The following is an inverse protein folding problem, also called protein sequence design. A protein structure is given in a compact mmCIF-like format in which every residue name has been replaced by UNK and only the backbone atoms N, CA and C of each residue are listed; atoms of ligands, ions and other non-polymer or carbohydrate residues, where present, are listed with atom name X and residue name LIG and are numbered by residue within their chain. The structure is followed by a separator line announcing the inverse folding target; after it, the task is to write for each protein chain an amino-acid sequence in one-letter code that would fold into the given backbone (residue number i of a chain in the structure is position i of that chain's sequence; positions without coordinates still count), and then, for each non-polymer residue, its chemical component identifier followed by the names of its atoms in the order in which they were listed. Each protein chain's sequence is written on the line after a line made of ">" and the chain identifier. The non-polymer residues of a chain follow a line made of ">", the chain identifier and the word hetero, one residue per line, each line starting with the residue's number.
data_IF_057949213064
#
_entry.id   IF_057949213064
#
_cell.length_a   1.000
_cell.length_b   1.000
_cell.length_c   1.000
_cell.angle_alpha   90.00
_cell.angle_beta   90.00
_cell.angle_gamma   90.00
#
_symmetry.space_group_name_H-M   'P 1'
#
loop_
_entity.id
_entity.type
_entity.pdbx_description
1 polymer ?
#
# COMPACT_ATOMS: atom_id res chain seq x y z
N UNK A 1 -2.94 -2.27 -45.27
CA UNK A 1 -4.01 -2.05 -43.58
C UNK A 1 -3.00 -2.85 -42.81
N UNK A 2 -2.43 -2.48 -41.64
CA UNK A 2 -2.14 -2.99 -40.21
C UNK A 2 -3.93 -2.99 -39.73
N UNK A 3 -4.18 -4.26 -39.24
CA UNK A 3 -4.81 -4.33 -38.31
C UNK A 3 -4.32 -4.37 -37.12
N UNK A 4 -4.41 -3.54 -36.20
CA UNK A 4 -4.10 -3.04 -34.84
C UNK A 4 -4.80 -3.85 -33.99
N UNK A 5 -5.15 -5.18 -33.73
CA UNK A 5 -5.87 -5.66 -32.98
C UNK A 5 -5.47 -5.51 -31.82
N UNK A 6 -5.82 -4.46 -30.56
CA UNK A 6 -5.11 -4.51 -29.59
C UNK A 6 -6.21 -5.88 -28.30
N UNK A 7 -5.67 -6.97 -28.89
CA UNK A 7 -6.10 -8.11 -28.22
C UNK A 7 -6.24 -7.51 -26.37
N UNK A 8 -7.83 -7.73 -26.08
CA UNK A 8 -7.97 -7.41 -24.57
C UNK A 8 -7.16 -8.20 -23.54
N UNK A 9 -6.47 -7.82 -22.78
CA UNK A 9 -5.49 -8.95 -21.92
C UNK A 9 -5.82 -9.89 -20.77
N UNK A 10 -7.01 -9.17 -20.13
CA UNK A 10 -8.02 -9.71 -19.09
C UNK A 10 -8.92 -10.58 -20.03
N UNK A 11 -8.91 -10.48 -21.52
CA UNK A 11 -10.14 -11.55 -22.19
C UNK A 11 -9.07 -12.81 -22.39
N UNK A 12 -7.68 -12.67 -22.66
CA UNK A 12 -6.69 -13.60 -22.54
C UNK A 12 -6.23 -14.20 -21.03
N UNK A 13 -6.21 -13.10 -20.14
CA UNK A 13 -6.07 -13.94 -18.98
C UNK A 13 -7.52 -14.86 -18.42
N UNK A 14 -8.86 -14.38 -18.46
CA UNK A 14 -9.80 -15.14 -18.64
C UNK A 14 -9.64 -16.24 -19.64
N UNK A 15 -9.36 -16.31 -20.64
CA UNK A 15 -9.44 -17.62 -21.24
C UNK A 15 -8.09 -18.47 -20.68
N UNK A 16 -7.21 -18.07 -20.60
CA UNK A 16 -6.05 -18.85 -20.05
C UNK A 16 -6.36 -19.12 -18.76
N UNK A 17 -6.68 -18.55 -17.97
CA UNK A 17 -7.52 -19.09 -16.62
C UNK A 17 -8.48 -20.41 -16.76
N UNK A 18 -9.32 -20.23 -17.43
CA UNK A 18 -10.52 -21.32 -17.78
C UNK A 18 -10.96 -22.56 -18.50
N UNK A 19 -9.09 -22.38 -19.49
CA UNK A 19 -8.80 -23.55 -19.80
C UNK A 19 -7.84 -24.43 -19.03
N UNK A 20 -6.81 -23.48 -17.88
CA UNK A 20 -6.31 -23.87 -17.16
C UNK A 20 -7.20 -24.84 -16.36
N UNK A 21 -8.77 -24.09 -15.55
CA UNK A 21 -9.23 -24.79 -15.00
C UNK A 21 -10.24 -26.16 -15.53
N UNK A 22 -10.58 -26.42 -17.33
CA UNK A 22 -10.86 -27.60 -17.55
C UNK A 22 -9.74 -28.16 -17.18
N UNK A 23 -8.68 -27.68 -17.56
CA UNK A 23 -7.57 -29.56 -17.67
C UNK A 23 -6.99 -29.91 -16.60
N UNK A 24 -7.19 -29.05 -15.36
CA UNK A 24 -7.32 -29.61 -13.90
C UNK A 24 -8.54 -30.53 -13.78
N UNK A 25 -9.54 -30.02 -14.59
CA UNK A 25 -10.80 -31.18 -14.33
C UNK A 25 -10.63 -32.59 -15.03
N UNK A 26 -9.93 -32.54 -16.15
CA UNK A 26 -9.75 -33.38 -16.62
C UNK A 26 -9.04 -34.58 -16.13
N UNK A 27 -7.84 -34.07 -15.68
CA UNK A 27 -6.53 -34.89 -15.11
C UNK A 27 -7.89 -35.29 -13.41
N UNK A 28 -8.60 -34.86 -12.80
CA UNK A 28 -9.30 -35.66 -11.82
C UNK A 28 -9.90 -37.01 -12.38
N UNK A 29 -10.06 -37.41 -13.42
CA UNK A 29 -11.12 -38.44 -14.27
C UNK A 29 -9.83 -39.17 -14.18
N UNK A 30 -9.37 -39.94 -12.93
CA UNK A 30 -8.73 -41.00 -12.48
C UNK A 30 -9.91 -42.30 -12.74
N UNK A 31 -9.67 -42.87 -13.99
CA UNK A 31 -10.21 -44.25 -14.73
C UNK A 31 -9.86 -45.09 -13.73
N UNK A 32 -9.98 -45.96 -12.49
CA UNK A 32 -10.03 -46.69 -11.44
C UNK A 32 -10.53 -47.99 -12.01
N UNK A 33 -9.32 -48.80 -12.97
CA UNK A 33 -9.56 -50.06 -13.26
C UNK A 33 -9.26 -51.19 -12.52
N UNK A 34 -10.69 -51.46 -12.24
CA UNK A 34 -10.58 -53.26 -11.41
C UNK A 34 -10.11 -54.32 -12.30
N UNK A 35 -8.93 -54.74 -12.24
CA UNK A 35 -8.21 -55.95 -12.76
C UNK A 35 -8.40 -57.16 -11.79
N UNK A 36 -9.41 -58.14 -12.09
CA UNK A 36 -10.09 -59.09 -11.64
C UNK A 36 -8.16 -59.85 -11.12
N UNK A 37 -7.48 -60.21 -11.13
CA UNK A 37 -6.25 -61.28 -11.39
C UNK A 37 -6.72 -62.99 -11.11
N UNK A 38 -6.80 -64.00 -11.94
CA UNK A 38 -7.54 -65.45 -11.89
C UNK A 38 -6.30 -66.18 -11.23
N UNK A 39 -5.98 -66.83 -10.27
CA UNK A 39 -5.37 -67.68 -9.54
C UNK A 39 -4.37 -68.47 -10.35
N UNK A 40 -3.13 -68.19 -10.72
CA UNK A 40 -2.03 -69.56 -10.73
C UNK A 40 -1.80 -70.61 -9.76
N UNK A 41 -2.71 -71.49 -11.02
CA UNK A 41 -2.39 -73.04 -9.47
C UNK A 41 -3.31 -72.45 -8.51
N UNK A 42 -4.29 -73.59 -8.12
CA UNK A 42 -4.49 -74.51 -7.58
C UNK A 42 -5.18 -74.56 -5.90
N UNK A 43 -5.77 -73.08 -5.56
CA UNK A 43 -6.92 -73.21 -4.12
C UNK A 43 -7.39 -71.83 -4.88
N UNK A 44 -8.98 -72.42 -4.56
CA UNK A 44 -9.81 -71.70 -4.92
C UNK A 44 -10.54 -70.58 -4.41
N UNK A 45 -9.96 -70.35 -2.84
CA UNK A 45 -10.71 -69.56 -1.97
C UNK A 45 -9.98 -67.96 -1.47
N UNK A 46 -8.80 -67.54 -2.97
CA UNK A 46 -8.90 -66.27 -2.33
C UNK A 46 -8.71 -65.59 -3.96
N UNK A 47 -9.77 -64.45 -4.15
CA UNK A 47 -9.46 -63.40 -4.74
C UNK A 47 -8.90 -62.54 -4.21
N UNK A 48 -7.67 -61.95 -4.70
CA UNK A 48 -7.44 -60.35 -4.49
C UNK A 48 -7.71 -59.63 -5.33
N UNK A 49 -8.50 -59.24 -4.98
CA UNK A 49 -9.06 -57.26 -5.39
C UNK A 49 -7.48 -56.71 -5.09
N UNK A 50 -7.23 -56.11 -6.60
CA UNK A 50 -5.78 -55.26 -6.31
C UNK A 50 -6.30 -53.59 -7.21
N UNK A 51 -6.66 -52.25 -6.44
CA UNK A 51 -6.55 -51.60 -7.15
C UNK A 51 -5.40 -51.07 -7.22
N UNK A 52 -5.00 -51.06 -8.42
CA UNK A 52 -4.01 -50.11 -9.23
C UNK A 52 -4.24 -48.49 -9.84
N UNK A 53 -3.95 -47.24 -8.63
CA UNK A 53 -3.81 -46.20 -9.73
C UNK A 53 -3.07 -46.26 -11.10
N UNK A 54 -3.56 -46.37 -11.71
CA UNK A 54 -2.64 -46.40 -13.15
C UNK A 54 -2.77 -45.00 -13.53
N UNK A 55 -1.18 -44.36 -13.28
CA UNK A 55 -1.23 -42.73 -13.77
C UNK A 55 -1.04 -42.69 -15.09
N UNK A 56 -2.11 -42.02 -15.85
CA UNK A 56 -1.44 -42.08 -17.15
C UNK A 56 0.26 -41.75 -18.00
N UNK A 57 0.52 -42.74 -18.57
CA UNK A 57 1.57 -42.50 -19.28
C UNK A 57 2.09 -41.06 -19.65
N UNK A 58 3.13 -40.39 -19.49
CA UNK A 58 3.56 -38.63 -19.84
C UNK A 58 3.14 -38.49 -21.34
N UNK A 59 2.77 -39.23 -21.98
CA UNK A 59 2.81 -39.05 -23.66
C UNK A 59 1.84 -38.83 -24.31
N UNK A 60 0.37 -38.51 -24.02
CA UNK A 60 -0.97 -37.86 -24.54
C UNK A 60 -0.77 -36.05 -23.95
N UNK A 61 0.15 -35.72 -24.26
CA UNK A 61 0.17 -33.78 -24.15
C UNK A 61 -1.47 -33.79 -25.29
N UNK A 62 -2.13 -33.10 -24.94
CA UNK A 62 -3.15 -32.01 -24.91
C UNK A 62 -2.96 -31.22 -26.18
N UNK A 63 -3.03 -31.33 -27.34
CA UNK A 63 -2.42 -29.67 -28.33
C UNK A 63 -1.84 -28.81 -27.85
N UNK A 64 -2.11 -28.19 -26.15
CA UNK A 64 -1.68 -27.56 -25.59
C UNK A 64 -0.54 -27.93 -24.80
N UNK A 65 1.01 -27.52 -24.59
CA UNK A 65 2.05 -27.44 -24.29
C UNK A 65 1.66 -28.03 -21.70
N UNK A 66 2.43 -28.72 -21.12
CA UNK A 66 2.43 -28.54 -19.91
C UNK A 66 2.72 -27.10 -19.63
N UNK A 67 1.55 -26.72 -18.04
CA UNK A 67 1.28 -25.67 -17.51
C UNK A 67 2.99 -24.83 -16.97
N UNK A 68 3.88 -25.60 -16.77
CA UNK A 68 5.11 -25.54 -16.12
C UNK A 68 6.14 -25.08 -17.42
N UNK A 69 5.45 -24.64 -18.81
CA UNK A 69 6.27 -24.39 -19.79
C UNK A 69 5.33 -22.62 -20.07
N UNK A 70 4.80 -22.46 -19.66
CA UNK A 70 4.12 -20.89 -19.27
C UNK A 70 5.16 -19.55 -19.70
N UNK A 71 5.36 -19.37 -20.63
CA UNK A 71 6.07 -17.99 -21.13
C UNK A 71 6.17 -17.24 -19.42
N UNK A 72 6.93 -16.58 -19.32
CA UNK A 72 7.37 -15.67 -18.07
C UNK A 72 6.05 -14.55 -18.38
N UNK A 73 6.31 -14.00 -19.65
CA UNK A 73 5.67 -12.84 -19.86
C UNK A 73 4.28 -12.81 -19.89
N UNK A 74 3.35 -14.55 -20.07
CA UNK A 74 1.94 -14.67 -20.02
C UNK A 74 1.70 -14.48 -18.42
N UNK A 75 2.89 -15.15 -17.54
CA UNK A 75 2.14 -15.18 -16.01
C UNK A 75 2.21 -13.62 -15.46
N UNK A 76 3.56 -12.71 -16.16
CA UNK A 76 2.83 -11.84 -15.75
C UNK A 76 1.88 -10.70 -16.03
N UNK A 77 1.45 -11.43 -17.36
CA UNK A 77 0.53 -10.85 -17.78
C UNK A 77 -1.15 -11.14 -17.23
N UNK A 78 -1.53 -12.47 -16.34
CA UNK A 78 -2.09 -12.64 -15.90
C UNK A 78 -2.38 -11.86 -14.51
N UNK A 79 -1.08 -11.95 -14.00
CA UNK A 79 -1.29 -11.37 -12.47
C UNK A 79 -1.62 -9.99 -12.60
N UNK A 80 -1.08 -9.76 -14.11
CA UNK A 80 -0.73 -7.78 -13.94
C UNK A 80 -2.88 -7.33 -14.17
N UNK A 81 -3.45 -8.40 -14.99
CA UNK A 81 -4.67 -8.16 -14.87
C UNK A 81 -5.78 -8.56 -14.13
N UNK A 82 -5.68 -9.74 -13.14
CA UNK A 82 -6.54 -10.34 -12.67
C UNK A 82 -6.14 -9.99 -11.24
N UNK A 83 -7.61 -9.72 -11.20
CA UNK A 83 -8.16 -8.92 -9.33
C UNK A 83 -7.42 -9.89 -8.05
N UNK A 84 -6.82 -9.47 -6.90
CA UNK A 84 -6.46 -10.15 -5.87
C UNK A 84 -7.34 -11.43 -5.25
N UNK A 85 -8.24 -11.64 -4.99
CA UNK A 85 -9.10 -12.65 -5.01
C UNK A 85 -9.19 -13.79 -6.14
N UNK A 86 -9.13 -13.23 -6.90
CA UNK A 86 -8.80 -14.50 -8.36
C UNK A 86 -7.72 -15.01 -8.13
N UNK A 87 -6.65 -14.18 -7.88
CA UNK A 87 -5.21 -14.63 -7.52
C UNK A 87 -5.24 -15.63 -7.21
N UNK A 88 -5.69 -15.26 -5.43
CA UNK A 88 -5.94 -16.12 -4.38
C UNK A 88 -6.57 -17.78 -4.50
N UNK A 89 -7.52 -17.93 -5.25
CA UNK A 89 -8.73 -18.82 -6.34
C UNK A 89 -7.48 -19.97 -6.92
N UNK A 90 -6.18 -18.81 -7.56
CA UNK A 90 -5.69 -19.69 -8.56
C UNK A 90 -4.85 -20.68 -8.59
N UNK A 91 -4.49 -20.86 -6.77
CA UNK A 91 -3.73 -21.87 -6.38
C UNK A 91 -4.38 -22.78 -6.14
N UNK A 92 -5.66 -23.18 -6.00
CA UNK A 92 -6.87 -24.36 -6.34
C UNK A 92 -7.06 -24.53 -7.59
N UNK A 93 -6.13 -24.05 -8.57
CA UNK A 93 -6.77 -24.48 -10.07
C UNK A 93 -5.78 -25.79 -10.34
N UNK A 94 -4.73 -25.81 -10.01
CA UNK A 94 -3.46 -26.76 -10.71
C UNK A 94 -2.58 -26.67 -9.79
N UNK A 95 -1.78 -27.72 -9.75
CA UNK A 95 -0.33 -27.80 -9.10
C UNK A 95 0.96 -26.75 -9.19
N UNK A 96 0.59 -26.34 -10.51
CA UNK A 96 1.74 -25.67 -10.64
C UNK A 96 1.27 -24.13 -10.16
N UNK A 97 0.24 -23.77 -10.14
CA UNK A 97 -0.52 -22.24 -9.39
C UNK A 97 -0.09 -22.48 -7.80
N UNK A 98 -0.36 -23.66 -7.42
CA UNK A 98 0.15 -23.72 -6.16
C UNK A 98 1.60 -23.65 -5.96
N UNK A 99 2.35 -24.24 -6.66
CA UNK A 99 3.77 -24.19 -6.51
C UNK A 99 4.28 -22.79 -6.84
N UNK A 100 3.89 -22.07 -7.85
CA UNK A 100 4.46 -20.41 -8.12
C UNK A 100 3.57 -19.93 -6.83
N UNK A 101 2.54 -19.71 -6.88
CA UNK A 101 1.97 -19.09 -5.21
C UNK A 101 2.53 -19.16 -4.08
N UNK A 102 2.95 -20.19 -3.72
CA UNK A 102 3.51 -20.71 -2.46
C UNK A 102 5.08 -21.00 -2.38
N UNK A 103 5.64 -21.33 -2.90
CA UNK A 103 7.08 -21.78 -3.52
C UNK A 103 7.32 -23.15 -3.56
N UNK A 104 6.07 -24.00 -3.44
CA UNK A 104 6.17 -25.58 -2.22
C UNK A 104 5.50 -26.28 -3.76
N UNK A 105 5.95 -27.79 -4.28
CA UNK A 105 5.37 -28.86 -4.94
C UNK A 105 4.46 -29.79 -3.91
N UNK A 106 4.26 -29.85 -2.73
CA UNK A 106 3.54 -30.26 -2.10
C UNK A 106 2.43 -29.51 -1.73
N UNK A 107 1.14 -29.76 -1.57
CA UNK A 107 -0.28 -28.95 -1.39
C UNK A 107 -0.41 -29.64 0.12
N UNK A 108 -0.27 -28.09 0.57
CA UNK A 108 -0.57 -28.08 1.97
C UNK A 108 -0.98 -26.62 2.83
N UNK A 109 -1.09 -26.12 4.02
CA UNK A 109 -1.52 -25.28 4.56
C UNK A 109 0.01 -24.44 4.37
N UNK A 110 0.41 -23.29 3.56
CA UNK A 110 1.68 -22.56 3.32
C UNK A 110 1.21 -21.32 2.96
N UNK A 111 1.96 -20.27 4.49
CA UNK A 111 1.62 -18.71 4.60
C UNK A 111 2.84 -18.09 4.08
N UNK A 112 2.40 -16.44 4.38
CA UNK A 112 3.71 -15.76 3.93
C UNK A 112 4.91 -16.02 5.10
N UNK A 113 4.86 -16.65 6.22
CA UNK A 113 6.40 -17.49 6.74
C UNK A 113 7.21 -17.86 5.58
N UNK A 114 7.11 -18.14 4.53
CA UNK A 114 7.56 -18.88 2.81
C UNK A 114 8.18 -17.57 2.13
N UNK A 115 8.78 -17.43 1.83
CA UNK A 115 9.64 -16.52 0.46
C UNK A 115 9.16 -17.32 -0.67
N UNK A 116 9.40 -16.90 -1.60
CA UNK A 116 9.16 -17.43 -2.92
C UNK A 116 10.58 -18.03 -3.41
N UNK A 117 10.90 -18.72 -4.56
CA UNK A 117 12.15 -18.93 -5.09
C UNK A 117 12.45 -17.57 -5.43
N UNK A 118 13.77 -17.05 -5.32
CA UNK A 118 14.38 -15.70 -5.77
C UNK A 118 14.48 -15.46 -7.18
N UNK A 119 14.04 -17.05 -7.94
CA UNK A 119 14.12 -16.80 -9.82
C UNK A 119 12.95 -17.01 -10.48
N UNK A 120 11.83 -16.41 -9.83
CA UNK A 120 10.34 -16.41 -10.21
C UNK A 120 9.99 -14.82 -9.91
N UNK A 121 10.55 -14.26 -8.36
CA UNK A 121 10.79 -13.08 -8.11
C UNK A 121 10.72 -11.91 -8.85
N UNK A 122 12.39 -12.42 -9.21
CA UNK A 122 13.12 -11.30 -9.92
C UNK A 122 12.05 -10.60 -11.94
N UNK A 123 11.47 -11.92 -11.64
CA UNK A 123 10.87 -11.53 -13.66
C UNK A 123 9.41 -10.85 -12.92
N UNK A 124 8.63 -10.83 -12.13
CA UNK A 124 7.32 -10.85 -11.71
C UNK A 124 7.32 -9.34 -10.88
N UNK A 125 8.58 -8.63 -10.54
CA UNK A 125 9.07 -8.06 -9.31
C UNK A 125 8.28 -6.75 -9.70
N UNK A 126 7.37 -6.32 -11.49
CA UNK A 126 7.45 -5.30 -11.90
C UNK A 126 5.79 -4.93 -11.62
N UNK A 127 4.85 -5.66 -11.10
CA UNK A 127 3.82 -5.55 -11.11
C UNK A 127 3.55 -4.98 -9.99
N UNK A 128 2.61 -3.80 -10.09
CA UNK A 128 2.11 -2.49 -9.46
C UNK A 128 0.53 -2.89 -8.75
N UNK A 129 0.54 -4.12 -8.09
CA UNK A 129 -0.93 -4.41 -7.70
C UNK A 129 -1.31 -3.14 -6.30
N UNK A 130 -2.16 -2.94 -6.27
CA UNK A 130 -3.00 -2.57 -5.21
C UNK A 130 -3.58 -3.23 -4.65
N UNK A 131 -3.80 -3.43 -3.36
CA UNK A 131 -4.19 -4.59 -2.63
C UNK A 131 -4.96 -4.57 -1.36
N UNK A 132 -6.35 -4.50 -1.25
CA UNK A 132 -6.88 -4.15 0.19
C UNK A 132 -7.49 -5.40 1.01
N UNK A 133 -6.77 -5.23 2.20
CA UNK A 133 -7.18 -6.83 3.12
C UNK A 133 -8.68 -6.01 4.19
N UNK A 134 -9.08 -5.26 3.77
CA UNK A 134 -10.41 -4.58 4.09
C UNK A 134 -11.76 -5.73 3.57
N UNK A 135 -11.37 -6.18 2.81
CA UNK A 135 -12.45 -7.07 1.89
C UNK A 135 -12.50 -8.52 1.46
N UNK A 136 -11.06 -9.16 2.63
CA UNK A 136 -9.88 -10.24 2.47
C UNK A 136 -10.39 -11.29 4.01
N UNK A 137 -10.41 -12.15 3.61
CA UNK A 137 -10.67 -13.17 4.97
C UNK A 137 -9.69 -13.76 5.23
N UNK A 138 -8.20 -13.49 5.23
CA UNK A 138 -6.96 -14.23 5.37
C UNK A 138 -6.25 -13.77 6.57
N UNK A 139 -5.65 -14.75 6.66
CA UNK A 139 -4.64 -15.11 7.88
C UNK A 139 -2.83 -15.01 7.39
N UNK A 140 -1.48 -14.55 8.66
CA UNK A 140 -0.73 -15.53 7.66
C UNK A 140 -0.64 -16.65 7.56
N UNK A 141 -1.03 -17.49 7.28
CA UNK A 141 -0.88 -18.78 6.95
C UNK A 141 -1.59 -19.23 6.37
N UNK A 142 -2.84 -18.76 5.84
CA UNK A 142 -3.42 -18.43 4.92
C UNK A 142 -3.49 -18.04 3.26
N UNK A 143 -2.72 -16.74 3.61
CA UNK A 143 -2.05 -15.88 2.35
C UNK A 143 -1.22 -17.18 1.83
N UNK A 144 -1.09 -16.69 0.16
CA UNK A 144 0.34 -17.02 -0.36
C UNK A 144 1.03 -16.36 -0.31
N UNK A 145 2.33 -16.67 -0.27
CA UNK A 145 3.62 -15.84 0.01
C UNK A 145 3.85 -15.01 -1.56
N UNK A 146 4.03 -15.68 -2.60
CA UNK A 146 4.07 -14.78 -4.11
C UNK A 146 3.53 -13.34 -4.06
N UNK A 147 1.95 -13.48 -3.83
CA UNK A 147 1.70 -12.04 -3.78
C UNK A 147 1.78 -11.34 -2.98
N UNK A 148 2.38 -11.99 -1.61
CA UNK A 148 2.60 -10.69 -0.68
C UNK A 148 3.63 -10.25 -0.48
N UNK A 149 4.97 -10.84 -1.07
CA UNK A 149 5.72 -10.61 -1.42
C UNK A 149 6.53 -9.93 -2.87
N UNK A 150 5.88 -10.41 -3.96
CA UNK A 150 6.07 -9.61 -5.10
C UNK A 150 5.03 -8.81 -5.83
N UNK A 151 4.16 -9.18 -5.52
CA UNK A 151 3.11 -8.53 -6.68
C UNK A 151 2.68 -6.90 -5.17
N UNK A 152 2.74 -7.08 -4.68
CA UNK A 152 2.00 -5.83 -3.35
C UNK A 152 2.99 -4.48 -3.17
N UNK A 153 2.76 -3.62 -4.44
CA UNK A 153 2.97 -1.99 -4.23
C UNK A 153 2.48 -1.18 -3.19
N UNK A 154 0.84 -1.58 -3.51
CA UNK A 154 -0.11 -0.54 -2.57
C UNK A 154 -0.87 -1.94 -1.69
N UNK A 155 -0.82 -1.11 -0.67
CA UNK A 155 -1.51 -2.25 0.31
C UNK A 155 -2.67 -1.31 0.97
N UNK A 156 -3.73 -1.67 0.94
CA UNK A 156 -4.81 -0.76 2.12
C UNK A 156 -5.39 -2.18 2.97
N UNK A 157 -5.27 -1.42 4.73
CA UNK A 157 -6.00 -2.33 5.31
C UNK A 157 -5.53 -3.57 5.84
N UNK A 158 -4.25 -3.28 5.93
CA UNK A 158 -3.27 -4.10 6.22
C UNK A 158 -3.24 -4.44 7.82
N UNK A 159 -3.62 -6.06 8.23
CA UNK A 159 -3.73 -6.11 9.47
C UNK A 159 -2.65 -6.73 10.32
N UNK A 160 -2.75 -5.51 11.71
CA UNK A 160 -1.08 -5.99 12.89
C UNK A 160 -0.48 -7.49 12.52
N UNK A 161 -1.42 -8.25 12.87
CA UNK A 161 -0.31 -10.19 12.56
C UNK A 161 0.58 -10.25 11.37
N UNK A 162 -0.15 -8.81 9.93
CA UNK A 162 0.92 -8.75 8.99
C UNK A 162 2.47 -8.16 9.05
N UNK A 163 2.44 -7.13 9.79
CA UNK A 163 3.50 -6.07 9.79
C UNK A 163 4.71 -6.92 10.05
N UNK A 164 4.67 -7.71 10.60
CA UNK A 164 6.26 -8.24 10.44
C UNK A 164 6.99 -9.04 9.41
N UNK A 165 5.88 -9.16 8.45
CA UNK A 165 6.27 -10.12 7.09
C UNK A 165 6.44 -8.75 6.28
N UNK A 166 6.27 -7.98 6.48
CA UNK A 166 6.02 -6.43 5.19
C UNK A 166 7.79 -6.23 4.99
N UNK A 167 8.72 -6.86 5.58
CA UNK A 167 10.20 -6.73 5.40
C UNK A 167 10.53 -7.73 4.49
N UNK A 168 11.18 -6.74 3.27
CA UNK A 168 11.56 -7.04 2.84
C UNK A 168 10.86 -7.33 0.98
N UNK A 169 9.54 -7.06 1.48
CA UNK A 169 8.91 -6.62 0.12
C UNK A 169 8.80 -5.36 -0.51
N UNK A 170 8.17 -5.46 -1.60
CA UNK A 170 7.97 -4.40 -2.86
C UNK A 170 7.17 -3.65 -2.69
N UNK A 171 6.57 -3.25 -1.33
CA UNK A 171 5.36 -2.67 -0.88
C UNK A 171 6.19 -0.70 -0.18
N UNK A 172 5.25 -0.10 -1.60
CA UNK A 172 5.92 1.25 -1.54
C UNK A 172 4.81 2.59 -1.03
N UNK A 173 3.45 2.29 -1.15
CA UNK A 173 2.31 2.37 -0.26
C UNK A 173 1.73 1.52 0.76
N UNK A 174 1.26 2.31 2.02
CA UNK A 174 0.82 1.68 3.04
C UNK A 174 -0.09 2.38 3.54
N UNK A 175 -1.58 1.91 3.01
CA UNK A 175 -2.64 2.67 3.67
C UNK A 175 -3.29 1.88 4.40
N UNK A 176 -3.25 2.67 5.79
CA UNK A 176 -3.90 2.01 6.51
C UNK A 176 -5.06 3.26 7.69
N UNK A 177 -5.90 3.81 6.40
CA UNK A 177 -6.86 4.87 6.75
C UNK A 177 -7.67 4.01 7.51
N UNK A 178 -8.67 4.83 8.91
CA UNK A 178 -9.61 4.46 9.12
C UNK A 178 -9.41 2.99 10.10
N UNK A 179 -8.16 2.41 9.57
CA UNK A 179 -7.42 0.74 10.71
C UNK A 179 -7.69 0.52 12.03
N UNK A 180 -8.20 1.52 13.13
CA UNK A 180 -7.84 1.82 14.28
C UNK A 180 -6.68 1.24 14.65
N UNK A 181 -5.54 1.71 13.99
CA UNK A 181 -4.25 1.69 14.53
C UNK A 181 -3.62 1.86 16.14
N UNK A 182 -4.37 3.14 16.54
CA UNK A 182 -4.23 4.00 17.44
C UNK A 182 -2.46 3.70 17.75
N UNK A 183 -2.24 4.29 19.25
CA UNK A 183 -0.91 4.39 19.79
C UNK A 183 0.24 3.26 20.13
N UNK A 184 -0.51 2.24 20.31
CA UNK A 184 0.15 0.35 20.65
C UNK A 184 0.49 -0.01 18.91
N UNK A 185 -0.91 0.36 18.36
CA UNK A 185 -0.73 0.00 16.65
C UNK A 185 0.79 0.74 16.23
N UNK A 186 0.87 1.88 16.39
CA UNK A 186 2.29 2.53 15.84
C UNK A 186 3.60 2.08 16.40
N UNK A 187 3.41 2.03 17.81
CA UNK A 187 4.54 1.59 18.31
C UNK A 187 5.19 -0.22 18.10
N UNK A 188 4.23 -0.95 17.39
CA UNK A 188 3.93 -2.09 17.04
C UNK A 188 4.89 -2.09 15.16
N UNK A 189 4.13 -1.33 14.49
CA UNK A 189 4.51 -0.38 13.47
C UNK A 189 6.02 0.19 13.50
N UNK A 190 6.15 1.07 14.14
CA UNK A 190 7.54 1.64 14.40
C UNK A 190 8.93 0.44 14.11
N UNK A 191 8.75 -1.00 14.88
CA UNK A 191 9.23 -1.84 15.12
C UNK A 191 9.85 -2.44 13.65
N UNK A 192 9.24 -2.50 12.88
CA UNK A 192 9.21 -3.21 11.14
C UNK A 192 9.38 -1.79 10.33
N UNK A 193 9.20 -0.62 10.41
CA UNK A 193 9.18 0.26 9.12
C UNK A 193 10.60 0.68 8.84
N UNK A 194 11.45 0.87 9.57
CA UNK A 194 12.78 1.11 9.22
C UNK A 194 13.53 0.39 8.00
N UNK A 195 13.09 -1.18 7.97
CA UNK A 195 13.30 -1.87 7.91
C UNK A 195 12.25 -2.34 6.11
N UNK A 196 11.60 -1.22 5.67
CA UNK A 196 10.71 -0.89 4.90
C UNK A 196 11.18 -0.22 3.86
N UNK A 197 10.82 -0.49 3.02
CA UNK A 197 10.63 0.40 1.32
C UNK A 197 9.40 1.19 1.26
N UNK A 198 8.82 1.61 2.05
CA UNK A 198 7.69 2.36 2.62
C UNK A 198 7.76 3.57 2.55
N UNK A 199 7.73 4.33 1.38
CA UNK A 199 7.15 5.86 0.88
C UNK A 199 6.40 6.37 0.65
N UNK A 200 4.95 6.18 0.90
CA UNK A 200 3.65 6.63 0.95
C UNK A 200 3.01 6.21 2.13
N UNK A 201 3.40 6.48 3.44
CA UNK A 201 2.72 5.75 4.66
C UNK A 201 1.44 6.74 5.01
N UNK A 202 0.38 6.10 5.01
CA UNK A 202 -1.11 6.69 5.17
C UNK A 202 -1.69 6.31 6.66
N UNK A 203 -1.49 6.99 7.63
CA UNK A 203 -2.16 6.70 9.24
C UNK A 203 -3.28 7.53 9.46
N UNK A 204 -4.11 8.18 8.97
CA UNK A 204 -5.25 8.99 8.77
C UNK A 204 -6.59 8.39 9.57
N UNK A 205 -7.07 9.15 10.71
CA UNK A 205 -8.34 8.55 11.14
C UNK A 205 -8.06 7.22 12.08
N UNK A 206 -6.67 7.24 12.68
CA UNK A 206 -6.72 5.86 13.71
C UNK A 206 -6.49 6.05 15.23
N UNK A 207 -7.38 6.98 15.44
CA UNK A 207 -7.06 7.63 17.06
C UNK A 207 -5.81 7.70 17.60
N UNK A 208 -4.65 8.18 17.28
CA UNK A 208 -3.23 8.40 16.91
C UNK A 208 -3.10 9.80 17.59
N UNK A 209 -2.69 9.12 19.52
CA UNK A 209 -2.55 10.40 20.42
C UNK A 209 -1.04 10.98 20.07
N UNK A 210 -0.37 11.89 20.70
CA UNK A 210 0.67 12.26 20.96
C UNK A 210 1.86 11.15 21.53
N UNK A 211 1.69 10.14 22.22
CA UNK A 211 2.16 9.24 22.64
C UNK A 211 2.89 8.25 21.10
N UNK A 212 1.47 7.78 20.52
CA UNK A 212 1.91 6.96 18.97
C UNK A 212 2.99 8.01 18.00
N UNK A 213 2.41 9.19 18.00
CA UNK A 213 3.52 10.19 17.50
C UNK A 213 5.39 9.94 17.93
N UNK A 214 4.71 10.51 19.19
CA UNK A 214 6.78 9.97 19.89
C UNK A 214 6.94 8.76 19.49
N UNK A 215 6.13 7.67 19.69
CA UNK A 215 6.87 6.15 18.81
C UNK A 215 7.11 6.59 17.23
N UNK A 216 6.55 6.80 16.53
CA UNK A 216 6.71 7.06 15.49
C UNK A 216 7.73 8.09 15.03
N UNK A 217 8.07 9.00 15.72
CA UNK A 217 9.27 9.75 15.72
C UNK A 217 10.65 9.19 15.86
N UNK A 218 10.83 8.28 17.05
CA UNK A 218 11.91 7.54 17.02
C UNK A 218 12.49 6.97 16.03
N UNK A 219 11.57 6.32 15.19
CA UNK A 219 12.45 5.51 14.07
C UNK A 219 11.84 6.51 12.36
N UNK A 220 11.53 7.48 12.35
CA UNK A 220 11.15 8.21 10.84
C UNK A 220 12.24 8.66 10.47
N UNK A 221 13.41 8.77 10.88
CA UNK A 221 14.66 9.46 10.50
C UNK A 221 15.45 8.15 9.76
N UNK A 222 15.27 7.08 9.91
CA UNK A 222 15.65 5.70 9.67
C UNK A 222 14.51 4.84 8.66
N UNK A 223 13.81 6.11 7.93
CA UNK A 223 13.09 4.89 6.82
C UNK A 223 13.11 6.06 5.73
N UNK A 224 12.22 5.13 5.02
CA UNK A 224 12.08 5.47 3.33
C UNK A 224 10.97 6.58 3.09
N UNK A 225 10.34 7.01 4.47
CA UNK A 225 8.96 7.52 4.01
C UNK A 225 9.00 9.00 3.76
N UNK A 226 8.39 9.46 2.56
CA UNK A 226 8.54 10.76 1.80
C UNK A 226 6.86 11.31 2.45
N UNK A 227 6.14 10.64 2.29
CA UNK A 227 4.78 11.16 1.96
C UNK A 227 4.11 10.52 3.48
N UNK A 228 3.78 11.41 4.32
CA UNK A 228 3.29 10.87 5.51
C UNK A 228 1.78 11.91 5.60
N UNK A 229 0.72 10.67 5.26
CA UNK A 229 -0.58 11.27 6.25
C UNK A 229 -0.84 10.76 7.64
N UNK A 230 -1.26 11.81 8.33
CA UNK A 230 -0.92 11.57 10.25
C UNK A 230 -3.12 12.65 9.82
N UNK A 231 -3.80 13.04 9.06
CA UNK A 231 -5.25 13.63 9.17
C UNK A 231 -6.25 12.73 9.83
N UNK A 232 -6.86 13.92 10.69
CA UNK A 232 -8.28 13.06 11.02
C UNK A 232 -7.68 12.13 12.54
N UNK A 233 -6.47 12.60 12.75
CA UNK A 233 -5.94 11.77 14.40
C UNK A 233 -6.36 12.82 16.10
N UNK A 234 -5.49 12.75 16.85
CA UNK A 234 -5.78 13.63 18.31
C UNK A 234 -4.49 14.15 18.49
N UNK A 235 -3.56 14.14 17.74
CA UNK A 235 -1.89 14.61 17.68
C UNK A 235 -1.78 15.69 18.62
N UNK A 236 -2.56 16.75 18.80
CA UNK A 236 -2.75 17.93 19.11
C UNK A 236 -1.26 18.84 19.44
N UNK A 237 -0.70 19.78 20.12
CA UNK A 237 0.40 20.39 20.06
C UNK A 237 1.68 19.66 20.14
N UNK A 238 1.20 18.55 21.73
CA UNK A 238 2.12 18.12 22.06
C UNK A 238 3.15 16.89 20.89
N UNK A 239 1.90 16.11 20.14
CA UNK A 239 2.50 14.98 19.71
C UNK A 239 3.49 16.11 18.41
N UNK A 240 2.56 16.89 17.82
CA UNK A 240 3.01 17.77 17.21
C UNK A 240 5.04 18.31 17.34
N UNK A 241 5.24 18.54 18.39
CA UNK A 241 5.84 18.97 18.80
C UNK A 241 7.17 17.74 19.08
N UNK A 242 6.28 16.33 19.41
CA UNK A 242 7.40 15.63 19.33
C UNK A 242 8.20 15.41 17.93
N UNK A 243 6.91 15.46 16.89
CA UNK A 243 7.47 15.24 15.51
C UNK A 243 8.60 16.39 14.78
N UNK A 244 8.45 17.73 15.39
CA UNK A 244 8.91 18.46 15.34
C UNK A 244 10.70 18.29 14.93
N UNK A 245 10.81 17.34 16.99
CA UNK A 245 12.29 16.80 16.71
C UNK A 245 12.51 16.38 15.85
N UNK A 246 12.29 15.60 14.55
CA UNK A 246 12.86 14.50 13.93
C UNK A 246 12.76 14.85 12.15
N UNK A 247 11.39 15.89 12.11
CA UNK A 247 11.40 16.09 10.86
C UNK A 247 12.53 17.16 9.96
N UNK A 248 13.97 17.88 10.47
CA UNK A 248 14.54 17.91 9.77
C UNK A 248 15.33 16.96 9.41
N UNK A 249 15.43 15.73 10.27
CA UNK A 249 16.76 14.91 9.95
C UNK A 249 15.70 13.38 8.68
N UNK A 250 14.11 13.94 8.61
CA UNK A 250 13.41 12.69 7.81
C UNK A 250 13.72 12.90 6.18
N UNK A 251 13.27 12.24 5.92
CA UNK A 251 12.91 12.17 4.41
C UNK A 251 11.61 12.52 4.06
N UNK A 252 10.81 13.12 5.14
CA UNK A 252 9.12 13.65 4.48
C UNK A 252 9.30 14.92 3.66
N UNK A 253 8.41 14.53 2.62
CA UNK A 253 8.21 16.20 1.90
C UNK A 253 6.92 16.64 1.37
N UNK A 254 6.40 15.65 2.25
CA UNK A 254 4.73 15.61 2.05
C UNK A 254 4.13 15.35 3.48
N UNK A 255 3.86 16.24 3.83
CA UNK A 255 3.04 16.01 5.16
C UNK A 255 1.40 16.66 5.59
N UNK A 256 0.91 15.75 5.68
CA UNK A 256 -0.90 16.10 5.69
C UNK A 256 -0.79 16.12 7.77
N UNK A 257 -1.53 17.28 8.18
CA UNK A 257 -1.74 17.03 9.61
C UNK A 257 -3.38 17.61 9.84
N UNK A 258 -4.16 17.72 8.66
CA UNK A 258 -5.23 18.14 8.66
C UNK A 258 -6.07 17.51 9.73
N UNK A 259 -7.10 18.04 10.58
CA UNK A 259 -8.13 17.61 11.83
C UNK A 259 -7.17 17.25 13.13
N UNK A 260 -6.18 17.60 13.25
CA UNK A 260 -5.43 17.16 14.67
C UNK A 260 -5.36 18.15 15.63
N UNK A 261 -6.23 19.26 15.71
CA UNK A 261 -6.50 19.97 16.88
C UNK A 261 -4.80 20.89 17.49
N UNK A 262 -3.99 20.94 16.43
CA UNK A 262 -2.97 21.37 16.92
C UNK A 262 -2.47 22.82 17.02
N UNK A 263 -3.86 23.70 16.89
CA UNK A 263 -3.53 25.27 17.42
C UNK A 263 -2.71 25.49 17.60
N UNK A 264 -2.15 27.37 17.76
CA UNK A 264 -1.29 28.38 17.34
C UNK A 264 -0.09 27.51 18.10
N UNK A 265 0.34 26.94 18.98
CA UNK A 265 1.43 26.97 20.01
C UNK A 265 1.87 24.99 18.94
N UNK A 266 0.90 24.63 18.62
CA UNK A 266 1.80 23.37 17.99
C UNK A 266 2.24 23.72 16.72
N UNK A 267 2.12 25.15 15.90
CA UNK A 267 2.34 25.71 14.91
C UNK A 267 3.35 26.81 14.81
N UNK A 268 3.77 26.83 16.43
CA UNK A 268 4.56 27.66 16.69
C UNK A 268 6.27 26.81 17.07
N UNK A 269 5.80 25.48 16.76
CA UNK A 269 7.10 24.35 17.20
C UNK A 269 7.40 23.86 15.54
N UNK A 270 6.66 23.44 15.17
CA UNK A 270 6.87 23.07 13.24
C UNK A 270 7.41 24.71 12.60
N UNK A 271 7.37 25.95 13.26
CA UNK A 271 7.71 27.04 12.94
C UNK A 271 9.11 26.94 13.18
N UNK A 272 9.91 26.31 14.16
CA UNK A 272 11.46 26.46 14.53
C UNK A 272 11.95 25.49 13.95
N UNK A 273 11.64 24.47 13.31
CA UNK A 273 12.06 23.62 12.55
C UNK A 273 11.74 23.50 11.15
N UNK A 274 10.86 23.99 10.53
CA UNK A 274 10.56 24.05 8.63
C UNK A 274 11.84 24.54 8.05
N UNK A 275 12.41 25.59 8.50
CA UNK A 275 13.33 26.08 7.46
C UNK A 275 14.23 24.85 6.81
N UNK A 276 14.48 23.66 8.15
CA UNK A 276 15.86 22.66 8.03
C UNK A 276 15.24 21.52 7.55
N UNK A 277 13.41 21.43 7.43
CA UNK A 277 13.02 20.31 6.71
C UNK A 277 12.96 20.22 5.08
N UNK A 278 12.37 19.19 4.54
CA UNK A 278 12.12 18.88 3.21
C UNK A 278 11.38 19.64 2.88
N UNK A 279 10.26 19.47 3.57
CA UNK A 279 8.79 19.40 3.59
C UNK A 279 8.81 20.87 2.43
N UNK A 280 7.17 20.60 1.20
CA UNK A 280 7.30 20.65 0.26
C UNK A 280 5.74 20.74 0.06
N UNK A 281 5.19 20.44 0.59
CA UNK A 281 3.58 19.72 0.71
C UNK A 281 3.23 20.04 1.89
N UNK A 282 2.36 21.07 2.87
CA UNK A 282 2.11 21.06 4.43
C UNK A 282 0.53 21.21 4.19
N UNK A 283 -0.32 20.46 4.53
CA UNK A 283 -1.99 20.57 5.51
C UNK A 283 -1.90 20.54 6.46
N UNK A 284 -2.03 21.48 7.18
CA UNK A 284 -2.77 22.25 8.30
C UNK A 284 -4.51 22.18 8.24
N UNK A 285 -4.84 22.45 7.59
CA UNK A 285 -6.12 22.16 7.33
C UNK A 285 -7.06 22.08 8.38
N UNK A 286 -7.68 22.43 8.81
CA UNK A 286 -8.84 22.26 10.09
C UNK A 286 -7.99 21.87 11.68
N UNK A 287 -7.47 22.62 12.13
CA UNK A 287 -6.50 22.35 13.32
C UNK A 287 -6.51 23.95 14.28
N UNK A 288 -7.13 24.59 14.14
CA UNK A 288 -7.89 25.66 14.96
C UNK A 288 -6.62 26.56 15.16
N UNK A 289 -5.90 27.06 14.12
CA UNK A 289 -4.28 27.60 14.35
C UNK A 289 -4.68 29.54 14.59
N UNK A 290 -5.44 29.48 14.11
CA UNK A 290 -6.12 31.14 14.34
C UNK A 290 -4.58 31.83 13.57
N UNK A 291 -4.77 33.40 13.60
CA UNK A 291 -4.21 34.63 12.91
C UNK A 291 -2.71 34.44 13.86
N UNK A 292 -2.47 34.04 14.87
CA UNK A 292 -1.47 34.02 15.62
C UNK A 292 -0.43 32.59 15.30
N UNK A 293 -1.40 31.57 14.93
CA UNK A 293 -0.45 30.01 13.91
C UNK A 293 0.14 30.69 13.19
N UNK A 294 -0.92 31.43 11.91
CA UNK A 294 -0.12 32.13 10.76
C UNK A 294 1.06 33.20 10.67
N UNK A 295 0.80 33.77 11.62
CA UNK A 295 1.99 34.85 11.58
C UNK A 295 3.13 34.15 12.07
N UNK A 296 3.19 33.31 13.15
CA UNK A 296 4.32 32.42 13.18
C UNK A 296 4.68 31.53 11.88
N UNK A 297 4.00 31.01 11.06
CA UNK A 297 4.38 30.70 9.61
C UNK A 297 4.82 31.36 9.01
N UNK A 298 4.39 32.72 8.55
CA UNK A 298 4.62 34.29 7.97
C UNK A 298 6.32 34.32 8.45
N UNK A 299 6.47 33.99 9.29
CA UNK A 299 8.58 34.67 9.63
C UNK A 299 8.93 33.79 9.30
N UNK A 300 8.70 32.33 9.19
CA UNK A 300 9.22 31.37 8.27
C UNK A 300 9.27 30.85 7.30
N UNK A 301 8.25 31.17 6.32
CA UNK A 301 8.04 30.71 5.14
C UNK A 301 9.45 31.22 4.20
N UNK A 302 9.38 32.17 4.06
CA UNK A 302 10.80 32.83 3.61
C UNK A 302 11.93 31.46 2.95
N UNK A 303 12.10 31.01 4.39
CA UNK A 303 13.62 30.54 4.58
C UNK A 303 12.95 28.77 3.92
N UNK A 304 11.94 28.52 3.56
CA UNK A 304 11.43 27.38 3.68
C UNK A 304 11.31 26.66 2.42
N UNK A 305 11.36 25.40 2.26
CA UNK A 305 10.66 24.44 0.58
C UNK A 305 9.44 24.21 0.13
N UNK A 306 8.64 24.99 0.99
CA UNK A 306 7.32 24.96 1.12
C UNK A 306 6.77 25.70 -0.39
N UNK A 307 5.65 24.69 -1.14
CA UNK A 307 5.38 25.03 -2.28
C UNK A 307 4.03 24.79 -2.36
N UNK A 308 3.22 24.08 -1.61
CA UNK A 308 1.71 24.27 -1.62
C UNK A 308 1.53 24.19 -0.12
N UNK A 309 0.94 24.89 0.33
CA UNK A 309 0.25 25.25 1.96
C UNK A 309 -1.04 25.48 1.95
N UNK A 310 -2.04 24.56 2.65
CA UNK A 310 -3.22 24.08 2.98
C UNK A 310 -3.16 24.79 4.50
N UNK A 311 -3.93 26.13 4.60
CA UNK A 311 -4.20 26.41 6.10
C UNK A 311 -6.25 26.45 5.82
N UNK A 312 -7.09 25.63 5.39
CA UNK A 312 -8.28 26.38 5.04
C UNK A 312 -9.11 25.58 6.46
N UNK A 313 -10.12 26.27 7.29
CA UNK A 313 -10.83 25.55 8.38
C UNK A 313 -10.27 26.41 9.45
N UNK A 314 -9.48 27.23 9.20
CA UNK A 314 -8.15 27.66 10.76
C UNK A 314 -8.51 28.57 11.31
N UNK A 315 -9.88 29.48 10.99
CA UNK A 315 -10.79 30.49 12.12
C UNK A 315 -9.38 31.65 11.92
N UNK A 316 -8.58 31.70 10.29
CA UNK A 316 -8.36 32.92 10.21
C UNK A 316 -8.82 34.00 9.54
N UNK A 317 -8.54 35.08 9.78
CA UNK A 317 -9.11 36.12 9.70
C UNK A 317 -8.24 37.48 8.66
N UNK A 318 -8.76 38.37 8.02
CA UNK A 318 -8.05 39.39 7.52
C UNK A 318 -7.07 39.98 8.17
N UNK A 319 -6.72 40.24 9.52
CA UNK A 319 -5.73 40.64 9.86
C UNK A 319 -4.40 39.74 10.06
N UNK A 320 -5.25 38.32 10.39
CA UNK A 320 -4.15 37.00 10.06
C UNK A 320 -3.47 36.67 8.82
N UNK A 321 -4.38 36.73 7.74
CA UNK A 321 -3.44 36.41 6.78
C UNK A 321 -2.82 37.87 5.80
N UNK A 322 -3.28 39.07 6.39
CA UNK A 322 -2.43 40.08 5.54
C UNK A 322 -1.27 40.31 6.50
N UNK A 323 -0.51 39.65 7.79
CA UNK A 323 1.08 39.14 7.60
C UNK A 323 1.75 38.05 6.46
N UNK A 324 0.92 37.10 6.57
CA UNK A 324 1.22 36.09 5.36
C UNK A 324 1.52 36.86 4.29
N UNK A 325 0.43 37.61 3.50
CA UNK A 325 0.41 38.38 2.54
C UNK A 325 1.85 39.33 2.44
N UNK A 326 2.16 39.63 3.16
CA UNK A 326 3.25 40.92 3.11
C UNK A 326 5.05 39.79 2.79
N UNK A 327 4.62 37.98 3.05
CA UNK A 327 6.15 37.67 2.88
C UNK A 327 5.93 36.96 1.76
N UNK A 328 4.72 36.70 1.14
CA UNK A 328 4.38 35.84 0.20
C UNK A 328 5.50 35.98 -1.10
N UNK A 329 5.36 37.58 -1.25
CA UNK A 329 6.53 37.26 -2.48
C UNK A 329 8.23 36.99 -2.46
N UNK A 330 8.16 36.49 -0.94
CA UNK A 330 9.83 36.05 -0.94
C UNK A 330 9.68 34.92 -0.01
N UNK A 331 8.84 33.63 -0.29
CA UNK A 331 8.28 32.55 -0.42
C UNK A 331 8.55 31.71 -1.32
N UNK A 332 8.55 30.19 -1.48
CA UNK A 332 8.39 29.76 -2.62
C UNK A 332 7.06 28.93 -2.60
N UNK A 333 6.15 29.81 -2.25
CA UNK A 333 4.46 28.77 -2.06
C UNK A 333 4.07 29.33 -3.12
N UNK A 334 3.66 28.93 -4.06
CA UNK A 334 2.91 28.67 -5.19
C UNK A 334 1.45 28.41 -5.52
N UNK A 335 0.70 27.64 -4.42
CA UNK A 335 -0.68 27.26 -4.03
C UNK A 335 -0.40 27.26 -2.80
N UNK A 336 -1.84 27.94 -2.09
CA UNK A 336 -2.03 28.73 -0.82
C UNK A 336 -3.91 28.15 -0.54
N UNK A 337 -4.02 27.21 -0.22
CA UNK A 337 -5.69 26.77 0.31
C UNK A 337 -6.28 27.63 1.81
N UNK A 338 -7.22 28.50 1.51
CA UNK A 338 -7.58 29.43 2.50
C UNK A 338 -9.00 29.17 3.06
N UNK A 339 -9.87 28.13 2.17
CA UNK A 339 -11.12 28.10 2.10
C UNK A 339 -11.51 27.84 3.60
N UNK A 340 -13.06 28.24 3.44
CA UNK A 340 -13.98 28.51 4.68
C UNK A 340 -13.23 28.88 6.01
N UNK A 341 -12.32 30.15 5.85
CA UNK A 341 -11.83 30.76 6.77
C UNK A 341 -12.50 32.21 6.86
N UNK A 342 -12.49 33.19 7.46
CA UNK A 342 -12.68 34.23 8.22
C UNK A 342 -12.19 35.15 7.07
N UNK A 343 -11.78 35.05 5.88
CA UNK A 343 -10.88 36.25 4.95
C UNK A 343 -12.20 36.73 3.87
N UNK A 344 -12.42 38.17 4.09
CA UNK A 344 -13.36 39.21 3.70
C UNK A 344 -13.06 39.26 2.06
N UNK A 345 -14.44 39.17 1.21
CA UNK A 345 -13.78 39.31 -0.48
C UNK A 345 -13.06 40.36 -0.83
N UNK A 346 -12.91 41.42 -0.21
CA UNK A 346 -11.87 42.57 -0.32
C UNK A 346 -10.87 42.12 0.13
N UNK A 347 -10.34 41.37 0.75
CA UNK A 347 -9.26 41.12 0.96
C UNK A 347 -8.68 40.05 -0.08
N UNK A 348 -9.89 38.53 -0.36
CA UNK A 348 -9.37 37.46 -1.13
C UNK A 348 -9.25 38.75 -2.59
N UNK A 349 -9.70 39.24 -2.91
CA UNK A 349 -9.40 39.97 -4.01
C UNK A 349 -7.69 40.69 -4.31
N UNK A 350 -7.88 41.68 -3.37
CA UNK A 350 -6.04 42.17 -2.85
C UNK A 350 -5.01 40.98 -2.96
N UNK A 351 -5.38 39.64 -2.40
CA UNK A 351 -4.39 38.76 -2.37
C UNK A 351 -3.99 37.99 -4.04
N UNK A 352 -5.26 38.15 -4.79
CA UNK A 352 -5.28 37.84 -6.27
C UNK A 352 -4.57 38.64 -6.99
N UNK A 353 -4.47 40.31 -6.61
CA UNK A 353 -3.98 41.43 -7.27
C UNK A 353 -2.72 41.73 -6.54
N UNK A 354 -2.20 41.55 -5.40
CA UNK A 354 -0.90 41.75 -5.08
C UNK A 354 0.10 40.48 -5.84
N UNK A 355 -0.58 39.02 -5.72
CA UNK A 355 0.21 38.23 -5.72
C UNK A 355 -0.23 36.76 -7.00
N UNK A 356 -0.18 37.81 -8.15
CA UNK A 356 -1.07 37.14 -9.09
C UNK A 356 -0.02 35.87 -9.51
N UNK A 357 1.29 35.61 -9.22
CA UNK A 357 1.79 34.36 -9.71
C UNK A 357 1.49 32.95 -8.38
N UNK A 358 0.41 33.13 -7.05
CA UNK A 358 0.11 32.23 -6.65
C UNK A 358 -1.78 32.08 -6.61
N UNK A 359 -1.75 30.34 -6.56
CA UNK A 359 -2.73 30.20 -6.93
C UNK A 359 -3.94 29.96 -5.43
N UNK A 360 -4.40 30.58 -5.15
CA UNK A 360 -5.25 30.70 -4.24
C UNK A 360 -6.72 30.18 -3.98
N UNK A 361 -6.91 29.14 -3.11
CA UNK A 361 -8.42 28.88 -2.95
C UNK A 361 -8.91 29.27 -1.99
N UNK A 362 -9.86 29.96 -1.86
CA UNK A 362 -11.05 30.66 -0.76
C UNK A 362 -12.38 29.64 -1.04
#
# INVERSE_FOLDING_TARGET
>A
MKRNYQLNYSLIACIVLSSLFLQSCDSFSTQLTTIIEEPMSGNPETVRIVEREERLSKGEATALGYFEDLPIELVEMIFADVAYPSILACRQLNHFFYELMTGYSQVGLIGVSHKPTAKMAISICGINKCIDFGNLSCTPETIPSFPFYCLMREVKSLPPSFWSYILNTQIHTLDLYCNQVGDSGIQALAKVLPNTQIHTLNLGANQIGASGVQELAKVLSNTHVHTLHLAYNQIGASGVQELAKVLPNSQVHTLYLCGNQIGASGVQELAKVLPGTQVHTFNLRYNQIGDSGVQELAKVLPSTQVHTLDLGVNQISDSGIQELAKVLSSTQVHTLYLWADRIGDEMQRLLKEQHPNITFYF
#
